data_IF_669764902505
#
_entry.id   IF_669764902505
#
_cell.length_a   1.000
_cell.length_b   1.000
_cell.length_c   1.000
_cell.angle_alpha   90.00
_cell.angle_beta   90.00
_cell.angle_gamma   90.00
#
_symmetry.space_group_name_H-M   'P 1'
#
loop_
_entity.id
_entity.type
_entity.pdbx_description
1 polymer ?
#
# COMPACT_ATOMS: atom_id res chain seq x y z
N UNK A 1 26.50 56.67 -13.86
CA UNK A 1 26.26 55.63 -12.77
C UNK A 1 25.28 55.92 -11.51
N UNK A 2 23.97 55.46 -11.78
CA UNK A 2 23.29 55.49 -10.58
C UNK A 2 22.33 54.10 -10.99
N UNK A 3 21.56 53.08 -10.06
CA UNK A 3 21.55 51.97 -10.20
C UNK A 3 20.01 51.95 -10.46
N UNK A 4 19.49 50.88 -11.20
CA UNK A 4 18.18 50.24 -11.26
C UNK A 4 17.87 49.25 -10.61
N UNK A 5 16.60 49.60 -9.83
CA UNK A 5 15.94 48.85 -8.47
C UNK A 5 14.72 48.05 -9.06
N UNK A 6 14.58 47.07 -9.45
CA UNK A 6 13.90 46.15 -9.84
C UNK A 6 12.39 45.88 -8.96
N UNK A 7 11.62 45.92 -9.37
CA UNK A 7 10.17 46.28 -8.64
C UNK A 7 9.69 45.12 -8.68
N UNK A 8 9.34 43.79 -8.41
CA UNK A 8 7.83 43.18 -8.97
C UNK A 8 6.69 43.25 -9.11
N UNK A 9 6.30 43.15 -9.79
CA UNK A 9 5.17 43.22 -10.44
C UNK A 9 4.30 42.29 -9.64
N UNK A 10 3.18 42.26 -8.59
CA UNK A 10 2.27 41.70 -8.33
C UNK A 10 0.94 41.62 -8.97
N UNK A 11 0.48 40.74 -9.70
CA UNK A 11 -1.03 40.97 -10.74
C UNK A 11 -2.00 40.21 -9.39
N UNK A 12 -2.94 41.46 -9.36
CA UNK A 12 -4.37 40.62 -8.58
C UNK A 12 -5.18 40.22 -9.01
N UNK A 13 -5.40 38.84 -8.72
CA UNK A 13 -6.66 38.48 -9.58
C UNK A 13 -8.03 38.41 -8.73
N UNK A 14 -8.98 39.20 -9.14
CA UNK A 14 -10.02 39.94 -8.56
C UNK A 14 -11.05 38.80 -8.49
N UNK A 15 -11.59 38.93 -7.29
CA UNK A 15 -12.91 38.24 -7.02
C UNK A 15 -13.98 38.75 -7.96
N UNK A 16 -14.60 38.07 -8.40
CA UNK A 16 -15.90 38.40 -9.02
C UNK A 16 -17.20 37.18 -7.94
N UNK A 17 -17.87 37.49 -7.38
CA UNK A 17 -19.09 36.84 -6.83
C UNK A 17 -19.94 37.09 -7.54
N UNK A 18 -20.19 36.38 -8.57
CA UNK A 18 -21.34 36.04 -9.59
C UNK A 18 -22.61 35.05 -8.39
N UNK A 19 -23.88 35.61 -8.37
CA UNK A 19 -24.52 35.14 -7.46
C UNK A 19 -25.58 34.06 -8.29
N UNK A 20 -25.69 32.73 -7.38
CA UNK A 20 -25.79 32.12 -7.82
C UNK A 20 -27.28 31.38 -7.82
N UNK A 21 -28.37 31.76 -8.14
CA UNK A 21 -29.74 31.33 -7.98
C UNK A 21 -30.45 31.32 -9.44
N UNK A 22 -29.31 30.90 -10.25
CA UNK A 22 -30.22 30.90 -11.43
C UNK A 22 -29.60 30.15 -12.86
N UNK A 23 -29.19 29.04 -12.51
CA UNK A 23 -28.91 28.00 -13.70
C UNK A 23 -29.13 26.77 -13.57
N UNK A 24 -29.82 26.80 -14.55
CA UNK A 24 -31.01 25.48 -14.99
C UNK A 24 -29.58 23.93 -15.29
N UNK A 25 -30.96 22.87 -14.49
CA UNK A 25 -30.05 21.94 -14.68
C UNK A 25 -28.77 21.58 -16.21
N UNK A 26 -29.18 21.65 -17.02
CA UNK A 26 -28.70 21.23 -18.40
C UNK A 26 -27.13 21.84 -18.57
N UNK A 27 -27.20 23.25 -18.02
CA UNK A 27 -25.69 23.65 -17.75
C UNK A 27 -24.57 22.80 -17.27
N UNK A 28 -24.44 22.14 -16.19
CA UNK A 28 -23.60 21.26 -15.44
C UNK A 28 -22.84 20.13 -16.74
N UNK A 29 -22.12 20.87 -17.47
CA UNK A 29 -21.25 20.37 -18.33
C UNK A 29 -19.69 20.40 -17.31
N UNK A 30 -20.00 19.11 -16.85
CA UNK A 30 -18.43 18.85 -16.15
C UNK A 30 -17.42 19.32 -17.06
N UNK A 31 -17.08 20.83 -16.35
CA UNK A 31 -15.73 21.16 -16.92
C UNK A 31 -14.75 19.83 -17.17
N UNK A 32 -14.06 18.87 -18.01
CA UNK A 32 -13.22 18.55 -18.17
C UNK A 32 -11.82 18.58 -18.56
N UNK A 33 -10.84 18.47 -17.42
CA UNK A 33 -9.89 19.31 -17.57
C UNK A 33 -9.10 18.81 -19.15
N UNK A 34 -8.36 19.91 -19.56
CA UNK A 34 -7.22 19.39 -20.60
C UNK A 34 -6.51 18.53 -20.09
N UNK A 35 -6.47 17.24 -20.26
CA UNK A 35 -5.64 15.90 -20.00
C UNK A 35 -4.27 16.35 -21.96
N UNK A 36 -2.86 16.78 -20.90
CA UNK A 36 -1.89 15.79 -21.64
C UNK A 36 -2.13 14.58 -21.26
N UNK A 37 -1.84 13.45 -22.34
CA UNK A 37 -1.35 12.75 -22.11
C UNK A 37 0.25 11.96 -21.63
N UNK A 38 0.73 12.16 -20.94
CA UNK A 38 2.12 11.77 -20.72
C UNK A 38 2.38 10.50 -19.32
N UNK A 39 3.44 10.51 -19.63
CA UNK A 39 4.20 9.26 -18.78
C UNK A 39 4.61 9.77 -17.70
N UNK A 40 4.04 9.17 -16.32
CA UNK A 40 4.28 9.70 -15.10
C UNK A 40 5.21 8.88 -14.63
N UNK A 41 6.33 9.23 -14.24
CA UNK A 41 7.46 9.19 -13.10
C UNK A 41 7.03 8.40 -11.96
N UNK A 42 5.47 7.87 -11.80
CA UNK A 42 4.97 7.29 -10.81
C UNK A 42 4.41 8.12 -9.58
N UNK A 43 5.17 8.98 -9.48
CA UNK A 43 5.01 10.31 -8.62
C UNK A 43 5.01 9.17 -7.07
N UNK A 44 5.69 7.85 -6.73
CA UNK A 44 5.31 7.33 -6.22
C UNK A 44 4.57 7.37 -4.54
N UNK A 45 5.23 8.48 -4.08
CA UNK A 45 4.97 8.82 -2.59
C UNK A 45 4.08 9.98 -2.21
N UNK A 46 3.15 10.49 -3.59
CA UNK A 46 2.42 11.54 -3.02
C UNK A 46 1.32 10.87 -3.32
N UNK A 47 0.49 9.81 -4.11
CA UNK A 47 -0.27 9.08 -4.52
C UNK A 47 -0.88 8.01 -3.86
N UNK A 48 -2.25 8.10 -4.00
CA UNK A 48 -2.82 6.89 -3.24
C UNK A 48 -3.98 5.79 -3.89
N UNK A 49 -3.83 5.07 -4.26
CA UNK A 49 -5.07 4.14 -5.35
C UNK A 49 -5.99 4.45 -4.53
N UNK A 50 -7.32 4.96 -5.40
CA UNK A 50 -8.39 4.50 -5.30
C UNK A 50 -10.09 4.14 -5.43
N UNK A 51 -9.37 3.13 -7.11
CA UNK A 51 -9.92 2.46 -7.91
C UNK A 51 -8.90 1.50 -8.49
N UNK A 52 -9.18 0.44 -8.39
CA UNK A 52 -7.63 -0.36 -9.60
C UNK A 52 -9.36 -1.39 -10.30
N UNK A 53 -8.75 -1.48 -11.21
CA UNK A 53 -9.65 -3.03 -12.06
C UNK A 53 -8.06 -3.17 -13.09
N UNK A 54 -8.29 -4.54 -12.94
CA UNK A 54 -6.51 -5.00 -13.45
C UNK A 54 -5.56 -4.31 -13.05
N UNK A 55 -5.04 -3.52 -14.34
CA UNK A 55 -3.93 -2.28 -14.28
C UNK A 55 -3.92 -1.15 -14.19
N UNK A 56 -5.14 -0.81 -14.88
CA UNK A 56 -5.81 0.60 -14.53
C UNK A 56 -6.35 0.94 -12.96
N UNK A 57 -5.74 1.96 -13.00
CA UNK A 57 -5.85 2.80 -11.62
C UNK A 57 -6.28 4.35 -11.40
N UNK A 58 -7.35 4.61 -10.57
CA UNK A 58 -7.57 6.16 -10.13
C UNK A 58 -6.60 6.05 -8.84
N UNK A 59 -5.99 7.51 -8.93
CA UNK A 59 -5.32 7.77 -7.63
C UNK A 59 -5.49 9.03 -6.99
N UNK A 60 -5.65 9.44 -5.68
CA UNK A 60 -5.69 10.50 -5.09
C UNK A 60 -4.55 11.19 -5.01
N UNK A 61 -4.22 12.22 -5.32
CA UNK A 61 -3.18 12.94 -4.64
C UNK A 61 -3.19 13.92 -3.28
N UNK A 62 -2.34 13.46 -2.28
CA UNK A 62 -2.09 13.55 -1.08
C UNK A 62 -2.52 15.01 -0.51
N UNK A 63 -1.48 15.81 -1.34
CA UNK A 63 -1.92 17.29 -0.88
C UNK A 63 -2.98 18.23 -1.68
N UNK A 64 -3.51 17.77 -2.62
CA UNK A 64 -4.79 18.65 -3.55
C UNK A 64 -5.52 17.42 -3.44
N UNK A 65 -5.81 16.50 -3.31
CA UNK A 65 -7.21 15.64 -3.38
C UNK A 65 -7.77 15.78 -4.87
N UNK A 66 -7.11 16.23 -5.74
CA UNK A 66 -7.27 15.93 -7.52
C UNK A 66 -7.29 13.89 -7.38
N UNK A 67 -7.62 13.77 -8.12
CA UNK A 67 -7.51 12.18 -8.80
C UNK A 67 -6.62 12.65 -10.35
N UNK A 68 -6.21 11.50 -10.39
CA UNK A 68 -5.50 10.83 -11.90
C UNK A 68 -6.20 9.41 -12.68
N UNK A 69 -6.55 9.27 -13.40
CA UNK A 69 -6.70 8.05 -14.27
C UNK A 69 -5.10 7.36 -14.59
N UNK A 70 -4.44 6.31 -14.61
CA UNK A 70 -3.90 5.68 -15.12
C UNK A 70 -3.92 4.09 -15.81
N UNK A 71 -3.66 4.23 -17.05
CA UNK A 71 -3.43 2.75 -17.81
C UNK A 71 -1.98 1.92 -17.21
N UNK A 72 -2.44 1.04 -17.61
CA UNK A 72 -1.43 -0.11 -17.50
C UNK A 72 0.42 0.08 -17.74
N UNK A 73 0.47 0.93 -18.48
CA UNK A 73 1.79 1.53 -18.59
C UNK A 73 1.91 2.98 -17.94
N UNK A 74 1.36 3.30 -17.13
CA UNK A 74 1.43 4.57 -16.05
C UNK A 74 1.13 5.89 -17.20
N UNK A 75 0.27 5.97 -18.57
CA UNK A 75 0.09 6.91 -19.22
C UNK A 75 -0.87 7.51 -18.81
N UNK A 76 -1.10 9.05 -17.70
CA UNK A 76 -2.45 9.58 -17.73
C UNK A 76 -3.34 9.73 -18.50
N UNK A 77 -4.17 9.16 -18.32
CA UNK A 77 -5.97 8.96 -19.08
C UNK A 77 -6.71 10.52 -19.13
N UNK A 78 -6.50 10.44 -17.67
CA UNK A 78 -7.32 11.80 -17.08
C UNK A 78 -6.83 11.90 -15.57
N UNK A 79 -7.69 13.51 -15.50
CA UNK A 79 -7.59 13.61 -14.25
C UNK A 79 -8.07 14.73 -13.65
N UNK A 80 -8.41 15.39 -12.22
CA UNK A 80 -8.84 16.40 -12.15
C UNK A 80 -10.44 15.83 -10.83
N UNK A 81 -11.57 15.96 -11.22
CA UNK A 81 -12.85 15.22 -10.20
C UNK A 81 -12.73 13.64 -10.03
N UNK A 82 -12.99 13.14 -9.09
CA UNK A 82 -13.00 11.50 -9.08
C UNK A 82 -14.07 11.03 -9.49
N UNK A 83 -15.21 11.69 -10.06
CA UNK A 83 -16.27 11.11 -10.76
C UNK A 83 -15.69 11.58 -12.70
N UNK A 84 -15.21 12.27 -12.23
CA UNK A 84 -14.59 12.61 -13.92
C UNK A 84 -13.80 11.52 -14.47
N UNK A 85 -12.54 10.94 -13.73
CA UNK A 85 -11.78 9.72 -13.72
C UNK A 85 -12.38 8.72 -13.67
N UNK A 86 -13.68 8.37 -12.85
CA UNK A 86 -14.12 7.03 -12.61
C UNK A 86 -15.51 6.83 -14.40
N UNK A 87 -16.07 8.37 -14.96
CA UNK A 87 -16.13 8.19 -16.17
C UNK A 87 -15.70 7.40 -17.36
N UNK A 88 -14.09 8.18 -17.39
CA UNK A 88 -12.93 7.86 -18.21
C UNK A 88 -12.76 6.49 -17.85
N UNK A 89 -12.45 6.11 -16.72
CA UNK A 89 -12.43 4.33 -16.27
C UNK A 89 -13.22 3.83 -16.77
N UNK A 90 -14.79 3.77 -17.02
CA UNK A 90 -15.74 3.33 -17.19
C UNK A 90 -16.10 2.61 -18.74
N UNK A 91 -15.77 4.27 -19.43
CA UNK A 91 -15.21 3.99 -21.13
C UNK A 91 -13.93 3.17 -21.27
N UNK A 92 -13.12 3.59 -20.91
CA UNK A 92 -12.17 2.18 -20.72
C UNK A 92 -12.06 0.71 -20.48
N UNK A 93 -13.03 0.39 -19.61
CA UNK A 93 -13.46 -1.06 -18.86
C UNK A 93 -14.49 -1.46 -20.26
N UNK A 94 -15.28 -0.73 -21.10
CA UNK A 94 -16.03 -0.93 -21.94
C UNK A 94 -15.37 -1.39 -23.33
N UNK A 95 -14.13 -0.13 -23.56
CA UNK A 95 -13.58 0.11 -24.90
C UNK A 95 -12.79 -0.84 -25.05
N UNK A 96 -12.08 -1.94 -23.89
CA UNK A 96 -11.27 -3.06 -23.68
C UNK A 96 -11.70 -4.26 -23.41
N UNK A 97 -12.96 -4.31 -22.87
CA UNK A 97 -13.93 -5.27 -22.21
C UNK A 97 -12.85 -5.86 -21.09
N UNK A 98 -12.86 -5.33 -19.71
CA UNK A 98 -12.01 -5.54 -18.78
C UNK A 98 -12.78 -5.99 -17.98
N UNK A 99 -12.95 -7.30 -17.73
CA UNK A 99 -13.65 -8.09 -16.55
C UNK A 99 -13.07 -7.66 -15.15
N UNK A 100 -14.33 -7.52 -14.51
CA UNK A 100 -14.14 -7.70 -13.05
C UNK A 100 -13.29 -8.59 -12.68
N UNK A 101 -13.05 -8.48 -10.92
CA UNK A 101 -12.41 -9.84 -10.32
C UNK A 101 -13.61 -10.00 -9.80
N UNK A 102 -13.38 -11.64 -9.66
CA UNK A 102 -14.21 -12.51 -9.54
C UNK A 102 -13.70 -13.65 -8.42
N UNK A 103 -14.38 -14.62 -7.21
CA UNK A 103 -14.24 -15.73 -6.53
C UNK A 103 -13.10 -14.81 -5.57
N UNK A 104 -12.08 -15.15 -5.51
CA UNK A 104 -10.80 -15.43 -4.56
C UNK A 104 -9.58 -14.40 -5.12
N UNK A 105 -9.42 -13.28 -4.70
CA UNK A 105 -7.98 -12.51 -5.24
C UNK A 105 -7.12 -12.36 -4.27
N UNK A 106 -6.20 -12.34 -4.93
CA UNK A 106 -4.90 -11.73 -3.66
C UNK A 106 -4.73 -10.12 -3.54
N UNK A 107 -4.39 -9.45 -2.50
CA UNK A 107 -4.34 -8.25 -2.64
C UNK A 107 -3.05 -8.19 -2.06
N UNK A 108 -2.02 -7.15 -2.84
CA UNK A 108 -0.61 -7.31 -2.44
C UNK A 108 -0.54 -5.39 -1.53
N UNK A 109 0.32 -5.66 -0.41
CA UNK A 109 0.66 -4.14 0.02
C UNK A 109 1.64 -3.99 0.56
N UNK A 110 2.63 -2.95 0.35
CA UNK A 110 4.03 -2.68 0.03
C UNK A 110 4.26 -2.09 1.24
N UNK A 111 5.27 -2.13 1.43
CA UNK A 111 6.15 -1.63 2.69
C UNK A 111 6.55 0.25 2.65
N UNK A 112 6.76 0.39 3.30
CA UNK A 112 6.66 2.23 3.77
C UNK A 112 8.27 2.21 2.42
N UNK A 113 8.43 3.60 1.78
CA UNK A 113 9.44 4.07 0.75
C UNK A 113 9.09 2.94 -0.11
N UNK A 114 8.04 2.57 -0.38
CA UNK A 114 7.97 1.71 -1.61
C UNK A 114 7.12 1.97 -2.55
N UNK A 115 6.58 1.19 -3.35
CA UNK A 115 5.66 1.44 -4.15
C UNK A 115 5.08 0.06 -4.63
N UNK A 116 3.69 -0.28 -5.19
CA UNK A 116 3.00 -1.71 -5.96
C UNK A 116 4.47 -2.32 -6.68
N UNK A 117 5.30 -1.49 -7.48
CA UNK A 117 6.10 -2.21 -8.15
C UNK A 117 6.96 -2.93 -7.23
N UNK A 118 7.43 -2.92 -6.47
CA UNK A 118 8.21 -3.67 -5.37
C UNK A 118 7.80 -5.04 -5.12
N UNK A 119 6.51 -4.94 -5.44
CA UNK A 119 5.38 -6.24 -5.07
C UNK A 119 5.68 -7.19 -6.58
N UNK A 120 6.15 -6.52 -7.55
CA UNK A 120 5.44 -7.33 -9.27
C UNK A 120 5.95 -8.52 -9.44
N UNK A 121 6.84 -8.84 -8.54
CA UNK A 121 7.50 -9.85 -8.63
C UNK A 121 6.21 -11.23 -8.28
N UNK A 122 6.36 -10.91 -7.07
CA UNK A 122 5.06 -11.36 -6.19
C UNK A 122 3.92 -11.70 -7.24
N UNK A 123 3.81 -10.06 -7.57
CA UNK A 123 2.46 -10.21 -8.54
C UNK A 123 2.15 -11.16 -9.79
N UNK A 124 3.74 -11.10 -10.29
CA UNK A 124 3.42 -11.99 -11.49
C UNK A 124 3.62 -13.87 -11.16
N UNK A 125 4.52 -13.96 -9.98
CA UNK A 125 4.79 -15.54 -9.47
C UNK A 125 2.89 -15.62 -9.26
N UNK A 126 2.42 -15.38 -8.26
CA UNK A 126 0.83 -15.49 -7.91
C UNK A 126 0.27 -15.77 -9.24
N UNK A 127 -0.05 -14.93 -10.45
CA UNK A 127 -0.89 -14.68 -11.72
C UNK A 127 -0.48 -16.13 -12.09
N UNK A 128 0.55 -16.23 -12.34
CA UNK A 128 1.36 -17.70 -13.03
C UNK A 128 0.63 -19.23 -12.08
N UNK A 129 0.13 -18.80 -11.59
CA UNK A 129 -0.82 -19.96 -10.51
C UNK A 129 -1.96 -19.72 -10.48
N UNK A 130 -2.52 -19.05 -11.19
CA UNK A 130 -3.86 -18.69 -11.66
C UNK A 130 -4.23 -17.80 -10.59
N UNK A 131 -3.79 -17.25 -9.69
CA UNK A 131 -4.62 -16.47 -8.65
C UNK A 131 -4.93 -14.82 -9.60
N UNK A 132 -6.06 -14.27 -9.17
CA UNK A 132 -6.02 -12.74 -9.91
C UNK A 132 -5.37 -11.95 -8.43
N UNK A 133 -4.77 -10.80 -9.04
CA UNK A 133 -4.18 -10.00 -7.70
C UNK A 133 -4.28 -9.08 -8.41
N UNK A 134 -4.48 -8.02 -7.05
CA UNK A 134 -4.89 -6.27 -7.51
C UNK A 134 -3.41 -6.03 -6.55
N UNK A 135 -2.63 -5.35 -7.27
CA UNK A 135 -1.12 -4.49 -6.68
C UNK A 135 -1.67 -2.95 -6.35
N UNK A 136 -1.72 -2.74 -4.66
CA UNK A 136 -2.71 -1.55 -4.17
C UNK A 136 -1.14 -0.70 -3.92
N UNK A 137 -0.93 0.64 -4.65
CA UNK A 137 -0.37 1.57 -4.38
C UNK A 137 -0.69 2.62 -3.29
N UNK A 138 -0.03 3.61 -2.21
CA UNK A 138 -0.62 4.58 -1.68
C UNK A 138 0.83 4.90 -0.71
N UNK A 139 0.64 6.32 -0.22
CA UNK A 139 1.46 7.21 -0.28
C UNK A 139 2.07 7.25 0.66
N UNK A 140 3.27 6.07 1.12
CA UNK A 140 3.66 5.32 1.96
C UNK A 140 4.46 6.13 3.27
N UNK A 141 4.84 7.17 3.04
CA UNK A 141 5.77 7.82 3.35
C UNK A 141 5.14 9.49 4.21
N UNK A 142 3.65 9.57 3.51
CA UNK A 142 2.79 11.01 3.03
C UNK A 142 1.65 11.12 3.77
N UNK A 143 1.65 10.16 4.30
CA UNK A 143 -0.03 9.23 4.92
C UNK A 143 0.20 8.58 6.16
N UNK A 144 -0.79 8.63 7.09
CA UNK A 144 -0.71 7.82 8.37
C UNK A 144 -1.61 6.41 7.83
N UNK A 145 -0.79 4.83 8.51
CA UNK A 145 -1.51 3.90 8.59
C UNK A 145 -2.68 3.61 8.70
N UNK A 146 -3.89 4.96 9.33
CA UNK A 146 -4.95 5.13 9.30
C UNK A 146 -5.78 5.79 7.57
N UNK A 147 -4.82 6.49 7.19
CA UNK A 147 -5.16 6.74 5.65
C UNK A 147 -4.77 5.53 4.81
N UNK A 148 -3.68 4.87 5.14
CA UNK A 148 -3.77 3.67 4.21
C UNK A 148 -4.95 2.37 3.95
N UNK A 149 -5.21 2.69 4.93
CA UNK A 149 -6.46 1.22 5.59
C UNK A 149 -7.90 2.22 4.78
N UNK A 150 -7.73 2.98 4.61
CA UNK A 150 -8.73 3.70 4.23
C UNK A 150 -8.80 3.71 2.82
N UNK A 151 -7.82 4.24 2.04
CA UNK A 151 -7.62 3.88 0.56
C UNK A 151 -7.35 2.35 0.40
N UNK A 152 -7.40 1.85 1.16
CA UNK A 152 -7.93 0.12 0.93
C UNK A 152 -9.30 -0.08 0.70
N UNK A 153 -9.74 0.39 1.90
CA UNK A 153 -10.94 0.04 2.00
C UNK A 153 -12.17 0.59 0.39
N UNK A 154 -11.42 1.99 -0.05
CA UNK A 154 -12.00 2.53 -1.65
C UNK A 154 -11.78 1.73 -2.92
N UNK A 155 -10.63 0.95 -2.70
CA UNK A 155 -10.00 -0.27 -3.95
C UNK A 155 -10.89 -1.17 -3.33
N UNK A 156 -10.70 -1.78 -2.02
CA UNK A 156 -11.98 -3.12 -2.20
C UNK A 156 -13.51 -2.57 -2.10
N UNK A 157 -14.06 -1.58 -2.18
CA UNK A 157 -15.64 -1.11 -1.93
C UNK A 157 -16.18 -1.27 -3.66
N UNK A 158 -15.17 -1.13 -4.38
CA UNK A 158 -15.36 -0.95 -6.11
C UNK A 158 -15.33 -2.31 -6.21
N UNK A 159 -15.56 -3.38 -5.35
CA UNK A 159 -14.93 -5.02 -5.92
C UNK A 159 -15.95 -5.65 -5.20
N UNK A 160 -17.56 -5.56 -4.88
CA UNK A 160 -18.45 -6.60 -4.42
C UNK A 160 -18.73 -7.82 -4.66
N UNK A 161 -18.25 -8.40 -6.48
CA UNK A 161 -18.20 -9.39 -6.66
C UNK A 161 -17.23 -10.58 -6.00
N UNK A 162 -15.69 -9.83 -5.18
CA UNK A 162 -15.45 -10.64 -4.58
C UNK A 162 -15.87 -11.10 -3.81
N UNK A 163 -15.20 -13.00 -3.97
CA UNK A 163 -16.04 -13.79 -2.50
C UNK A 163 -15.25 -13.46 -1.35
N UNK A 164 -13.95 -13.88 -1.63
CA UNK A 164 -12.68 -14.46 -0.60
C UNK A 164 -11.67 -13.53 -1.31
N UNK A 165 -10.89 -12.61 -0.16
CA UNK A 165 -10.10 -11.94 0.08
C UNK A 165 -8.91 -12.86 0.84
N UNK A 166 -7.41 -12.87 -0.07
CA UNK A 166 -6.09 -13.30 0.47
C UNK A 166 -5.35 -11.89 0.47
N UNK A 167 -4.64 -11.66 1.16
CA UNK A 167 -3.34 -10.30 1.80
C UNK A 167 -2.37 -11.19 1.90
N UNK A 168 -1.46 -10.21 0.82
CA UNK A 168 0.24 -10.41 1.11
C UNK A 168 0.76 -9.18 1.44
N UNK A 169 1.43 -8.95 2.70
CA UNK A 169 1.76 -7.65 2.70
C UNK A 169 2.84 -7.75 3.13
N UNK A 170 3.83 -7.14 2.54
CA UNK A 170 5.22 -6.51 3.08
C UNK A 170 5.58 -5.41 4.50
N UNK A 171 6.12 -5.48 5.43
CA UNK A 171 6.66 -4.61 6.21
C UNK A 171 5.50 -4.01 6.73
N UNK A 172 5.49 -2.52 7.11
CA UNK A 172 4.38 -1.19 7.37
C UNK A 172 3.41 -1.67 6.26
N UNK A 173 2.96 -2.80 5.06
CA UNK A 173 1.63 -2.62 4.70
C UNK A 173 1.33 -4.15 5.80
N UNK A 174 1.71 -4.82 6.51
CA UNK A 174 1.39 -6.06 7.68
C UNK A 174 0.61 -4.94 8.58
N UNK A 175 1.18 -3.58 8.93
CA UNK A 175 0.00 -2.68 10.01
C UNK A 175 -0.78 -2.11 9.00
N UNK A 176 -0.95 -2.42 7.95
CA UNK A 176 -2.04 -1.29 7.39
C UNK A 176 -3.20 -2.46 7.40
N UNK A 177 -3.02 -4.10 6.78
CA UNK A 177 -4.00 -4.68 7.08
C UNK A 177 -4.68 -4.74 8.56
N UNK A 178 -3.74 -4.66 9.34
CA UNK A 178 -3.67 -4.61 10.99
C UNK A 178 -5.05 -4.34 11.25
N UNK A 179 -4.30 -2.90 10.38
CA UNK A 179 -5.77 -1.31 10.79
C UNK A 179 -6.74 -1.33 10.04
N UNK A 180 -6.88 -1.62 9.08
CA UNK A 180 -7.95 -1.71 8.21
C UNK A 180 -9.48 -2.76 8.80
N UNK A 181 -8.67 -4.06 9.43
CA UNK A 181 -9.27 -5.00 9.95
C UNK A 181 -10.03 -4.83 11.47
N UNK A 182 -9.19 -3.47 12.09
CA UNK A 182 -9.79 -3.21 13.21
C UNK A 182 -10.84 -1.93 12.97
N UNK A 183 -10.69 -1.35 11.84
CA UNK A 183 -11.49 -0.17 11.33
C UNK A 183 -12.94 -0.76 10.70
N UNK A 184 -12.58 -1.67 10.08
CA UNK A 184 -13.51 -2.09 8.55
C UNK A 184 -13.81 -3.40 9.25
N UNK A 185 -14.95 -3.99 9.19
CA UNK A 185 -15.58 -5.29 9.31
C UNK A 185 -15.27 -5.87 7.73
N UNK A 186 -14.45 -7.10 7.24
CA UNK A 186 -14.63 -6.92 5.95
C UNK A 186 -14.38 -8.56 6.19
N UNK A 187 -15.53 -9.62 6.20
CA UNK A 187 -15.40 -10.95 6.52
C UNK A 187 -15.08 -11.75 5.06
N UNK A 188 -14.86 -11.10 4.08
CA UNK A 188 -14.41 -11.72 2.51
C UNK A 188 -12.68 -12.04 2.77
N UNK A 189 -12.13 -11.18 3.92
CA UNK A 189 -10.57 -11.40 4.28
C UNK A 189 -10.81 -13.24 4.95
N UNK A 190 -9.86 -14.12 4.36
CA UNK A 190 -9.83 -15.68 4.62
C UNK A 190 -8.27 -15.86 4.97
N UNK A 191 -7.11 -15.41 4.39
CA UNK A 191 -5.57 -15.16 4.63
C UNK A 191 -4.84 -14.69 4.74
N UNK A 192 -3.97 -14.34 5.43
CA UNK A 192 -2.84 -13.42 5.29
C UNK A 192 -1.58 -13.61 5.42
N UNK A 193 -1.26 -13.35 4.18
CA UNK A 193 1.05 -13.63 4.80
C UNK A 193 1.95 -12.33 4.93
N UNK A 194 2.28 -12.28 6.02
CA UNK A 194 3.43 -11.30 6.43
C UNK A 194 4.63 -11.44 6.45
N UNK A 195 4.99 -10.58 5.52
CA UNK A 195 6.33 -10.58 5.17
C UNK A 195 7.30 -9.52 5.94
N UNK A 196 7.91 -10.13 6.75
CA UNK A 196 8.99 -8.99 7.75
C UNK A 196 7.96 -8.09 8.47
N UNK A 197 6.81 -8.50 8.67
CA UNK A 197 6.03 -7.19 9.43
C UNK A 197 6.71 -6.74 11.04
N UNK A 198 6.80 -5.20 10.82
CA UNK A 198 7.05 -4.81 12.57
C UNK A 198 5.99 -5.06 13.61
N UNK A 199 5.74 -6.53 13.80
CA UNK A 199 4.28 -6.12 14.45
C UNK A 199 4.26 -5.89 16.18
N UNK A 200 5.44 -5.24 16.22
CA UNK A 200 5.62 -4.69 17.46
C UNK A 200 6.29 -3.72 17.89
N UNK A 201 6.60 -2.90 16.41
CA UNK A 201 6.77 -1.65 16.25
C UNK A 201 8.36 -2.04 15.96
N UNK A 202 9.16 -0.87 15.54
CA UNK A 202 10.52 -0.77 14.71
C UNK A 202 11.56 -0.22 15.56
N UNK A 203 12.25 -1.07 16.17
CA UNK A 203 13.60 -0.52 16.90
C UNK A 203 14.48 0.10 16.04
N UNK A 204 15.18 -0.40 15.22
CA UNK A 204 15.38 0.68 13.80
C UNK A 204 14.76 2.30 14.04
N UNK A 205 13.25 2.16 13.61
CA UNK A 205 12.77 3.66 13.98
C UNK A 205 12.78 4.52 15.03
N UNK A 206 13.05 3.31 16.04
CA UNK A 206 13.17 4.36 17.67
C UNK A 206 14.55 4.79 17.75
N UNK A 207 15.89 4.07 17.02
CA UNK A 207 17.03 4.55 17.13
C UNK A 207 17.92 5.83 16.08
N UNK A 208 16.46 5.73 14.79
CA UNK A 208 16.77 7.05 14.20
C UNK A 208 15.66 8.30 14.01
N UNK A 209 15.01 8.06 15.39
CA UNK A 209 13.41 9.17 15.93
C UNK A 209 14.02 10.62 15.58
N UNK A 210 15.07 10.39 16.28
CA UNK A 210 15.42 12.37 16.86
C UNK A 210 15.91 12.82 15.33
N UNK A 211 16.32 11.87 14.32
CA UNK A 211 17.17 12.03 13.21
C UNK A 211 16.36 13.28 11.68
N UNK A 212 16.36 14.00 11.71
CA UNK A 212 15.58 14.82 11.09
C UNK A 212 15.77 14.52 9.54
N UNK A 213 16.95 13.95 8.94
CA UNK A 213 16.69 12.93 7.83
C UNK A 213 15.92 11.91 7.43
N UNK A 214 16.07 11.03 9.05
CA UNK A 214 15.34 9.93 9.18
C UNK A 214 13.58 9.59 8.67
N UNK A 215 13.22 11.29 9.18
CA UNK A 215 11.75 11.70 9.83
C UNK A 215 11.44 11.68 8.12
N UNK A 216 11.91 12.54 7.19
CA UNK A 216 11.79 12.79 5.78
C UNK A 216 11.99 11.51 5.21
N UNK A 217 12.62 10.36 5.19
CA UNK A 217 11.96 9.53 4.88
C UNK A 217 11.43 8.36 5.22
N UNK A 218 10.81 8.57 6.35
CA UNK A 218 9.82 7.30 7.09
C UNK A 218 8.80 8.31 7.32
N UNK A 219 8.98 9.34 7.20
CA UNK A 219 7.35 10.13 7.27
C UNK A 219 6.73 9.80 8.63
N UNK A 220 5.25 10.18 8.02
CA UNK A 220 4.42 10.41 9.80
C UNK A 220 4.48 8.53 10.25
N UNK A 221 4.53 7.75 9.74
CA UNK A 221 4.36 6.20 9.66
C UNK A 221 5.64 5.88 10.55
N UNK A 222 6.93 6.51 10.19
CA UNK A 222 8.15 6.70 11.00
C UNK A 222 7.94 6.84 12.68
N UNK A 223 7.38 7.53 12.58
CA UNK A 223 6.65 7.91 14.28
C UNK A 223 5.77 7.23 14.71
N UNK A 224 5.00 6.95 13.86
CA UNK A 224 3.68 5.78 14.54
C UNK A 224 4.52 4.22 14.75
N UNK A 225 5.65 4.16 14.02
CA UNK A 225 6.43 2.91 14.55
C UNK A 225 7.94 2.88 15.25
N UNK A 226 8.29 4.05 15.95
CA UNK A 226 8.68 4.78 17.36
C UNK A 226 8.40 4.79 18.44
N UNK A 227 8.48 5.85 19.03
CA UNK A 227 7.77 6.87 20.38
C UNK A 227 6.57 5.92 20.66
N UNK A 228 5.99 6.54 19.31
CA UNK A 228 4.18 6.31 19.52
C UNK A 228 3.83 4.59 19.46
N UNK A 229 4.43 3.77 19.47
CA UNK A 229 4.01 2.72 19.09
C UNK A 229 3.00 2.18 20.28
N UNK A 230 3.26 1.99 21.38
CA UNK A 230 2.24 2.10 22.39
C UNK A 230 1.37 2.86 22.44
N UNK A 231 1.24 3.67 21.81
CA UNK A 231 -0.17 4.52 22.00
C UNK A 231 -0.88 3.96 20.59
N UNK A 232 -0.24 3.39 19.66
CA UNK A 232 -0.77 3.11 18.51
C UNK A 232 -1.22 1.55 17.96
N UNK A 233 -0.16 0.45 18.86
CA UNK A 233 -0.45 -1.00 18.89
C UNK A 233 -2.02 -1.35 19.57
N UNK A 234 -2.68 -0.65 20.51
CA UNK A 234 -3.61 -1.32 20.38
C UNK A 234 -5.05 -0.74 19.55
N UNK A 235 -4.65 0.25 18.38
CA UNK A 235 -5.65 0.50 17.24
C UNK A 235 -5.65 -0.97 15.92
N UNK A 236 -4.22 -1.67 16.17
CA UNK A 236 -4.54 -2.89 15.15
C UNK A 236 -5.02 -4.31 15.91
N UNK A 237 -5.56 -4.77 14.94
CA UNK A 237 -6.28 -6.04 15.09
C UNK A 237 -5.02 -7.02 14.64
N UNK A 238 -5.32 -8.11 15.82
CA UNK A 238 -4.29 -9.49 15.60
C UNK A 238 -5.48 -10.12 14.64
N UNK A 239 -5.21 -10.37 13.44
CA UNK A 239 -6.27 -11.20 12.17
C UNK A 239 -6.67 -12.34 12.75
N UNK A 240 -8.60 -12.14 12.96
CA UNK A 240 -9.20 -13.27 13.39
C UNK A 240 -9.26 -13.91 12.01
N UNK A 241 -8.51 -13.67 10.87
CA UNK A 241 -8.43 -15.58 10.19
C UNK A 241 -7.12 -15.74 9.94
N UNK A 242 -7.14 -17.23 9.23
CA UNK A 242 -5.50 -17.91 9.66
C UNK A 242 -5.05 -16.82 8.48
N UNK A 243 -3.56 -16.62 9.34
CA UNK A 243 -2.41 -15.69 8.98
C UNK A 243 -0.85 -16.52 9.34
N UNK A 244 -0.22 -16.29 8.21
CA UNK A 244 1.01 -16.64 8.39
C UNK A 244 2.18 -15.57 8.47
N UNK A 245 3.36 -15.98 8.82
CA UNK A 245 4.39 -15.20 9.01
C UNK A 245 6.01 -15.83 8.12
N UNK A 246 6.84 -14.42 7.28
CA UNK A 246 7.64 -14.85 7.19
C UNK A 246 8.43 -13.85 7.32
N UNK A 247 9.56 -14.37 8.27
CA UNK A 247 10.64 -12.95 8.95
C UNK A 247 11.56 -13.39 8.37
N UNK A 248 12.47 -12.83 7.98
CA UNK A 248 13.55 -12.71 7.33
C UNK A 248 15.12 -12.56 8.81
N UNK A 249 16.09 -13.34 8.00
CA UNK A 249 17.09 -13.48 9.41
C UNK A 249 18.54 -13.68 8.61
N UNK A 250 19.39 -12.72 8.22
CA UNK A 250 20.58 -13.24 8.19
C UNK A 250 21.42 -13.19 8.98
N UNK A 251 21.46 -13.29 10.06
CA UNK A 251 22.48 -13.47 11.40
C UNK A 251 23.18 -14.68 11.14
N UNK A 252 23.34 -15.64 10.21
CA UNK A 252 23.91 -16.20 9.72
C UNK A 252 24.90 -16.14 8.90
N UNK A 253 24.14 -15.28 7.57
CA UNK A 253 24.95 -14.77 6.62
C UNK A 253 26.01 -13.67 6.94
N UNK A 254 26.88 -13.16 5.36
CA UNK A 254 28.13 -12.51 5.77
C UNK A 254 27.91 -11.07 5.91
N UNK A 255 26.84 -10.59 5.51
CA UNK A 255 25.77 -9.26 5.74
C UNK A 255 24.90 -9.52 7.12
N UNK A 256 25.94 -8.25 8.08
CA UNK A 256 24.84 -8.16 9.00
C UNK A 256 24.50 -6.77 9.60
N UNK A 257 23.48 -6.33 10.39
CA UNK A 257 23.29 -5.29 10.36
C UNK A 257 24.19 -5.25 12.24
N UNK A 258 24.90 -4.39 12.52
CA UNK A 258 25.75 -3.98 13.96
C UNK A 258 24.88 -3.81 14.63
N UNK A 259 23.90 -2.89 14.74
CA UNK A 259 22.62 -2.05 15.32
C UNK A 259 21.89 -2.72 16.06
N UNK A 260 21.93 -4.86 15.71
CA UNK A 260 21.25 -5.17 16.61
C UNK A 260 21.96 -6.46 16.87
N UNK A 261 21.51 -6.92 17.66
CA UNK A 261 22.27 -8.33 18.57
C UNK A 261 21.50 -9.53 18.15
N UNK A 262 20.57 -9.66 18.11
CA UNK A 262 18.78 -10.59 17.75
C UNK A 262 18.72 -10.77 16.09
N UNK A 263 18.47 -11.95 15.81
CA UNK A 263 18.73 -12.13 14.10
C UNK A 263 17.53 -11.20 13.94
N UNK A 264 17.98 -10.46 12.46
CA UNK A 264 17.30 -9.38 11.38
C UNK A 264 17.32 -9.52 10.30
N UNK A 265 16.68 -9.15 9.67
CA UNK A 265 16.59 -9.18 8.04
C UNK A 265 17.66 -7.74 7.63
N UNK A 266 18.00 -6.93 8.42
CA UNK A 266 18.74 -5.65 7.98
C UNK A 266 17.79 -4.28 8.45
N UNK A 267 16.59 -4.48 8.48
CA UNK A 267 15.65 -4.05 9.30
C UNK A 267 14.61 -3.88 10.14
N UNK A 268 14.72 -4.96 10.32
CA UNK A 268 13.54 -5.91 11.40
C UNK A 268 13.86 -6.97 12.22
N UNK A 269 13.85 -6.95 13.74
CA UNK A 269 14.27 -8.29 13.85
C UNK A 269 13.11 -9.47 14.20
N UNK A 270 13.71 -10.53 14.09
CA UNK A 270 12.85 -11.56 14.17
C UNK A 270 11.69 -11.82 15.07
N UNK A 271 12.29 -11.32 16.59
CA UNK A 271 11.07 -11.22 17.72
C UNK A 271 10.03 -9.88 17.19
N UNK A 272 10.46 -8.51 16.46
CA UNK A 272 9.55 -7.53 16.00
C UNK A 272 8.38 -8.24 15.20
N UNK A 273 8.92 -9.19 14.47
CA UNK A 273 7.66 -9.84 13.60
C UNK A 273 6.88 -10.75 14.41
N UNK A 274 7.18 -11.56 15.36
CA UNK A 274 6.09 -12.36 15.72
C UNK A 274 4.99 -12.02 16.36
N UNK A 275 3.84 -12.37 15.98
CA UNK A 275 2.49 -12.35 16.84
C UNK A 275 1.59 -13.66 17.09
N UNK A 276 1.19 -12.98 18.10
CA UNK A 276 0.53 -14.28 18.82
C UNK A 276 -1.00 -14.48 17.71
N UNK A 277 -1.50 -16.14 17.65
CA UNK A 277 -2.70 -16.75 16.89
C UNK A 277 -1.95 -17.02 15.68
N UNK A 278 -0.20 -16.80 15.24
CA UNK A 278 -0.25 -17.11 13.28
C UNK A 278 -0.23 -18.47 13.72
N UNK A 279 -0.56 -19.02 12.43
CA UNK A 279 -1.13 -20.43 11.85
C UNK A 279 0.13 -20.88 11.41
N UNK A 280 1.29 -20.25 11.17
CA UNK A 280 2.57 -20.72 10.45
C UNK A 280 3.47 -19.60 11.13
N UNK A 281 4.70 -20.09 10.67
CA UNK A 281 5.55 -19.44 11.02
C UNK A 281 7.37 -19.31 10.28
N UNK A 282 7.82 -18.84 9.48
CA UNK A 282 9.27 -19.59 9.42
C UNK A 282 10.30 -18.33 9.02
N UNK A 283 11.40 -18.17 9.55
CA UNK A 283 12.18 -17.54 9.18
C UNK A 283 12.78 -18.32 7.68
N UNK A 284 13.40 -16.90 6.98
CA UNK A 284 14.58 -17.18 5.60
C UNK A 284 15.58 -16.38 5.64
N UNK A 285 16.71 -16.79 5.15
CA UNK A 285 17.82 -16.55 4.98
C UNK A 285 18.07 -15.01 3.99
N UNK A 286 17.25 -14.28 3.78
CA UNK A 286 16.75 -13.29 2.89
C UNK A 286 16.97 -11.66 3.95
N UNK A 287 17.55 -10.71 3.39
CA UNK A 287 17.09 -9.17 3.63
C UNK A 287 16.15 -8.58 3.27
N UNK A 288 15.67 -7.78 4.53
CA UNK A 288 13.67 -7.21 4.08
C UNK A 288 13.45 -6.81 2.86
N UNK A 289 14.42 -5.91 1.91
CA UNK A 289 14.04 -5.47 0.67
C UNK A 289 13.66 -6.94 -0.45
N UNK A 290 14.37 -7.78 -0.43
CA UNK A 290 14.32 -9.08 -1.17
C UNK A 290 13.07 -9.96 -0.63
N UNK A 291 12.61 -9.71 0.37
CA UNK A 291 11.44 -10.67 0.85
C UNK A 291 10.30 -10.91 -0.39
N UNK A 292 9.93 -10.09 -1.01
CA UNK A 292 9.11 -9.56 -1.27
C UNK A 292 9.10 -10.24 -2.86
N UNK A 293 10.66 -10.69 -3.36
CA UNK A 293 10.98 -11.38 -5.00
C UNK A 293 11.88 -12.38 -4.89
N UNK A 294 12.06 -13.62 -3.70
CA UNK A 294 12.95 -14.34 -3.25
C UNK A 294 12.01 -15.65 -3.85
N UNK A 295 12.31 -15.98 -4.25
CA UNK A 295 11.61 -17.07 -5.19
C UNK A 295 10.83 -18.25 -3.94
N UNK A 296 11.81 -18.36 -2.69
CA UNK A 296 11.28 -19.35 -1.83
C UNK A 296 10.28 -18.92 -0.90
N UNK A 297 10.17 -16.94 -0.94
CA UNK A 297 9.31 -16.81 0.25
C UNK A 297 8.05 -16.58 -0.72
N UNK A 298 8.12 -16.28 -2.53
CA UNK A 298 7.06 -16.67 -3.13
C UNK A 298 5.90 -17.85 -3.25
N UNK A 299 7.11 -18.86 -3.14
CA UNK A 299 6.62 -20.74 -3.08
C UNK A 299 5.73 -20.74 -1.82
N UNK A 300 6.55 -20.35 -0.65
CA UNK A 300 5.97 -20.89 0.61
C UNK A 300 4.36 -19.69 1.05
N UNK A 301 4.28 -18.77 0.41
CA UNK A 301 3.26 -17.50 0.40
C UNK A 301 2.21 -18.06 -0.82
N UNK A 302 2.72 -18.17 -1.56
CA UNK A 302 1.49 -19.25 -2.18
C UNK A 302 1.19 -20.45 -1.86
N UNK A 303 1.71 -21.35 -1.36
CA UNK A 303 1.70 -22.40 -0.37
C UNK A 303 0.80 -21.95 0.51
N UNK A 304 1.14 -21.33 1.77
CA UNK A 304 0.23 -20.68 2.72
C UNK A 304 -1.21 -20.11 2.44
N UNK A 305 -1.15 -19.46 1.04
CA UNK A 305 -2.75 -18.87 0.53
C UNK A 305 -3.73 -19.97 -0.05
N UNK A 306 -2.77 -21.12 -0.54
CA UNK A 306 -3.73 -22.25 -0.78
C UNK A 306 -3.48 -23.29 0.23
N UNK A 307 -2.75 -23.57 0.88
CA UNK A 307 -3.39 -24.44 1.77
C UNK A 307 -3.25 -24.41 3.52
N UNK A 308 -2.86 -23.26 3.86
CA UNK A 308 -2.70 -22.71 5.40
C UNK A 308 -1.41 -22.80 5.60
N UNK A 309 -0.51 -23.31 5.17
CA UNK A 309 1.17 -23.69 5.55
C UNK A 309 2.15 -23.17 4.64
N UNK A 310 3.29 -22.85 5.34
CA UNK A 310 4.11 -22.84 4.31
C UNK A 310 5.39 -23.85 3.84
N UNK A 311 4.94 -24.98 4.37
CA UNK A 311 5.82 -26.11 3.62
C UNK A 311 4.86 -27.34 3.75
N UNK A 312 4.90 -28.07 5.11
CA UNK A 312 3.52 -28.79 5.28
C UNK A 312 2.66 -28.59 6.55
N UNK A 313 2.05 -29.70 6.60
CA UNK A 313 0.62 -29.42 8.01
C UNK A 313 1.54 -29.82 8.79
N UNK A 314 2.26 -30.46 8.94
CA UNK A 314 2.53 -31.41 10.07
C UNK A 314 4.01 -30.73 10.54
N UNK A 315 4.58 -29.80 9.66
CA UNK A 315 5.53 -29.22 9.68
C UNK A 315 5.44 -27.26 10.44
N UNK A 316 4.01 -27.82 10.61
CA UNK A 316 3.73 -26.21 11.07
C UNK A 316 3.88 -25.54 12.56
N UNK A 317 4.42 -24.31 12.65
CA UNK A 317 4.95 -23.67 13.46
C UNK A 317 3.93 -22.34 14.36
N UNK A 318 2.63 -23.09 14.73
CA UNK A 318 2.20 -21.60 15.33
C UNK A 318 2.46 -21.04 16.27
N UNK A 319 2.37 -20.01 16.55
CA UNK A 319 2.37 -18.99 17.69
C UNK A 319 1.41 -18.79 18.12
N UNK A 320 1.50 -19.55 19.61
CA UNK A 320 0.62 -18.71 20.83
C UNK A 320 -0.64 -17.91 20.86
N UNK A 321 -1.71 -17.90 21.03
CA UNK A 321 -2.26 -15.91 21.04
C UNK A 321 -1.32 -15.30 22.20
#
# INVERSE_FOLDING_TARGET
>A
MGRVSLTIIVTVIGSILLDSSSLNAEEKKSFAPLNLRLKTLGGKQVWSDVRIIQDWRIQRNVYTGHHRLLSPKNYREAWGSREHCDQIMDQQIQEHGLEPYTQTVVVLLHGILRARSSMDDMKHFLQRFGHQVISVSYASSRESIDDHARSLRDVLDDHKEIDRIHVVAHSMGALVIRRYMKMFDEPRIKRIVMLGPPNHGSSLARMFEDNTIFQMFWGINGKEMASNWKQYEPRLLTPNCEFGILAGDVSKQRIRNPLFDEPNDLVVTVNETLLGGASDFRTVPIIHTFLVNNIITMKMTHRFLKDGYFETESARRRIAP
#
